data_IF_415612444904
#
_entry.id   IF_415612444904
#
_cell.length_a   1.000
_cell.length_b   1.000
_cell.length_c   1.000
_cell.angle_alpha   90.00
_cell.angle_beta   90.00
_cell.angle_gamma   90.00
#
_symmetry.space_group_name_H-M   'P 1'
#
loop_
_entity.id
_entity.type
_entity.pdbx_description
1 polymer ?
#
# COMPACT_ATOMS: atom_id res chain seq x y z
N UNK A 1 -30.32 14.26 -7.89
CA UNK A 1 -29.74 13.05 -6.97
C UNK A 1 -28.21 14.06 -6.91
N UNK A 2 -28.22 14.72 -6.10
CA UNK A 2 -27.00 15.15 -5.92
C UNK A 2 -25.72 14.07 -6.08
N UNK A 3 -24.66 14.28 -6.48
CA UNK A 3 -23.49 13.33 -6.36
C UNK A 3 -22.70 13.75 -5.51
N UNK A 4 -22.97 13.31 -4.50
CA UNK A 4 -22.01 13.52 -2.78
C UNK A 4 -20.52 13.60 -3.40
N UNK A 5 -19.74 14.14 -3.75
CA UNK A 5 -18.44 14.65 -3.67
C UNK A 5 -17.79 13.31 -2.73
N UNK A 6 -17.68 12.25 -3.63
CA UNK A 6 -16.52 11.60 -2.49
C UNK A 6 -15.73 12.30 -2.21
N UNK A 7 -15.08 12.28 -0.22
CA UNK A 7 -14.16 12.84 0.21
C UNK A 7 -13.00 12.39 -0.36
N UNK A 8 -11.77 13.52 -0.20
CA UNK A 8 -10.37 12.39 -0.60
C UNK A 8 -9.86 11.95 0.49
N UNK A 9 -9.81 10.08 0.55
CA UNK A 9 -9.72 9.57 1.38
C UNK A 9 -7.85 10.00 2.08
N UNK A 10 -7.72 9.91 3.62
CA UNK A 10 -6.64 10.34 4.47
C UNK A 10 -6.19 8.73 4.67
N UNK A 11 -4.45 9.01 4.52
CA UNK A 11 -3.78 7.31 5.01
C UNK A 11 -3.23 7.55 6.00
N UNK A 12 -3.08 6.72 7.01
CA UNK A 12 -2.60 6.75 8.59
C UNK A 12 -1.51 5.64 8.93
N UNK A 13 -0.56 5.68 9.97
CA UNK A 13 0.43 4.66 10.34
C UNK A 13 -0.15 4.75 11.69
N UNK A 14 -0.63 3.63 11.51
CA UNK A 14 -0.72 3.61 13.23
C UNK A 14 0.11 2.55 14.17
N UNK A 15 0.63 2.54 14.94
CA UNK A 15 1.39 1.49 15.99
C UNK A 15 0.72 1.06 16.98
N UNK A 16 0.49 -0.27 17.27
CA UNK A 16 0.02 -1.16 18.49
C UNK A 16 1.31 -1.49 19.25
N UNK A 17 0.81 -2.24 20.59
CA UNK A 17 2.08 -2.91 21.55
C UNK A 17 2.13 -4.10 21.28
N UNK A 18 3.40 -4.02 20.27
CA UNK A 18 3.95 -5.37 19.95
C UNK A 18 4.16 -5.80 20.95
N UNK A 19 4.11 -6.33 21.86
CA UNK A 19 4.32 -7.51 23.00
C UNK A 19 2.96 -8.06 23.46
N UNK A 20 1.71 -7.81 22.51
CA UNK A 20 0.73 -8.03 22.41
C UNK A 20 -0.17 -8.46 20.94
N UNK A 21 0.94 -8.92 20.22
CA UNK A 21 0.84 -8.87 18.80
C UNK A 21 -0.55 -9.59 18.64
N UNK A 22 -0.34 -10.96 19.06
CA UNK A 22 -2.21 -11.87 18.76
C UNK A 22 -3.07 -11.06 18.94
N UNK A 23 -3.23 -10.73 20.42
CA UNK A 23 -4.41 -10.20 20.98
C UNK A 23 -4.83 -8.98 20.08
N UNK A 24 -3.74 -7.80 19.71
CA UNK A 24 -4.09 -7.12 18.75
C UNK A 24 -4.86 -7.71 17.22
N UNK A 25 -4.27 -8.63 16.34
CA UNK A 25 -4.48 -9.54 15.36
C UNK A 25 -6.18 -9.79 15.37
N UNK A 26 -6.45 -10.57 16.88
CA UNK A 26 -7.73 -11.10 16.66
C UNK A 26 -8.54 -10.15 17.26
N UNK A 27 -8.46 -8.96 17.60
CA UNK A 27 -9.58 -7.82 17.97
C UNK A 27 -9.40 -7.19 16.64
N UNK A 28 -9.02 -7.09 15.68
CA UNK A 28 -8.65 -6.00 14.66
C UNK A 28 -9.28 -7.39 13.44
N UNK A 29 -8.98 -8.57 13.65
CA UNK A 29 -10.29 -9.62 12.67
C UNK A 29 -11.81 -9.37 13.11
N UNK A 30 -11.61 -9.03 14.16
CA UNK A 30 -13.52 -8.55 14.61
C UNK A 30 -13.64 -7.48 14.12
N UNK A 31 -13.01 -5.99 13.60
CA UNK A 31 -13.17 -4.89 13.56
C UNK A 31 -13.11 -4.20 14.37
N UNK A 32 -12.01 -4.56 15.60
CA UNK A 32 -11.95 -3.70 16.73
C UNK A 32 -10.02 -3.23 16.79
N UNK A 33 -9.88 -1.82 16.17
CA UNK A 33 -8.54 -1.28 16.08
C UNK A 33 -8.09 -0.91 17.40
N UNK A 34 -7.57 -1.37 18.62
CA UNK A 34 -7.21 -1.13 19.81
C UNK A 34 -6.01 -0.64 19.84
N UNK A 35 -5.68 0.54 21.10
CA UNK A 35 -4.42 1.25 21.15
C UNK A 35 -3.70 0.01 22.18
N UNK A 36 -2.17 0.07 22.45
CA UNK A 36 -1.36 -0.46 23.05
C UNK A 36 -1.25 0.62 24.77
N UNK A 37 -2.51 0.57 25.37
CA UNK A 37 -2.86 1.72 26.47
C UNK A 37 -4.00 1.84 26.68
N UNK A 38 -4.46 2.20 27.97
CA UNK A 38 -6.18 2.56 28.38
C UNK A 38 -6.61 1.62 29.10
N UNK A 39 -5.55 1.39 30.61
CA UNK A 39 -5.61 0.92 31.62
C UNK A 39 -6.71 1.37 32.97
N UNK A 40 -7.42 2.69 32.57
CA UNK A 40 -7.79 3.49 33.85
C UNK A 40 -8.90 4.36 32.83
N UNK A 41 -9.72 4.56 33.62
CA UNK A 41 -11.11 5.46 32.95
C UNK A 41 -10.94 6.84 33.09
N UNK A 42 -10.07 7.55 33.42
CA UNK A 42 -9.77 8.53 33.50
C UNK A 42 -8.11 8.77 32.25
N UNK A 43 -8.34 7.55 31.42
CA UNK A 43 -7.51 8.04 29.82
C UNK A 43 -8.53 7.65 29.01
N UNK A 44 -9.81 7.51 28.83
CA UNK A 44 -10.80 8.09 28.02
C UNK A 44 -11.24 8.97 27.18
N UNK A 45 -11.12 9.29 25.60
CA UNK A 45 -11.46 10.21 25.23
C UNK A 45 -12.49 10.68 24.91
N UNK A 46 -12.89 12.12 24.83
CA UNK A 46 -11.98 12.93 24.36
C UNK A 46 -11.40 13.70 25.75
N UNK A 47 -12.26 13.52 26.74
CA UNK A 47 -11.57 14.86 27.90
C UNK A 47 -10.68 13.69 29.14
N UNK A 48 -10.16 13.07 28.61
CA UNK A 48 -9.22 12.45 29.72
C UNK A 48 -8.06 13.77 29.99
N UNK A 49 -7.45 13.55 31.16
CA UNK A 49 -7.13 14.29 32.29
C UNK A 49 -5.42 13.61 32.27
N UNK A 50 -5.38 12.26 31.16
CA UNK A 50 -4.23 12.25 31.28
C UNK A 50 -3.39 12.59 30.13
N UNK A 51 -1.75 13.09 30.23
CA UNK A 51 -1.09 13.83 29.41
C UNK A 51 -0.95 12.75 28.29
N UNK A 52 -0.57 11.11 28.61
CA UNK A 52 0.09 10.49 27.97
C UNK A 52 -1.19 10.01 26.87
N UNK A 53 -2.49 10.02 27.65
CA UNK A 53 -3.65 9.73 26.38
C UNK A 53 -4.18 11.16 25.32
N UNK A 54 -4.06 12.80 25.95
CA UNK A 54 -3.88 13.45 25.19
C UNK A 54 -3.31 13.51 23.53
N UNK A 55 -1.87 12.84 24.19
CA UNK A 55 -1.28 12.76 22.62
C UNK A 55 -1.90 12.02 21.36
N UNK A 56 -3.07 11.40 22.14
CA UNK A 56 -3.83 10.37 20.80
C UNK A 56 -4.66 11.08 20.53
N UNK A 57 -5.33 12.39 20.97
CA UNK A 57 -6.53 13.09 20.53
C UNK A 57 -6.26 13.33 19.02
N UNK A 58 -4.97 13.44 18.15
CA UNK A 58 -5.11 13.76 16.99
C UNK A 58 -5.78 12.89 16.64
N UNK A 59 -5.57 11.42 16.79
CA UNK A 59 -6.34 10.18 16.21
C UNK A 59 -7.97 9.92 15.93
N UNK A 60 -7.97 10.40 17.49
CA UNK A 60 -9.70 10.66 17.58
C UNK A 60 -10.31 11.27 17.06
N UNK A 61 -10.24 12.98 16.76
CA UNK A 61 -10.06 14.04 15.39
C UNK A 61 -10.43 13.83 14.32
N UNK A 62 -9.14 13.18 13.80
CA UNK A 62 -8.78 13.25 12.40
C UNK A 62 -8.93 12.40 11.31
N UNK A 63 -9.36 10.99 12.15
CA UNK A 63 -9.32 9.80 11.50
C UNK A 63 -11.06 10.03 11.00
N UNK A 64 -11.62 9.82 9.33
CA UNK A 64 -12.73 10.19 9.07
C UNK A 64 -13.66 8.85 8.63
N UNK A 65 -14.69 8.20 8.34
CA UNK A 65 -15.26 6.96 7.83
C UNK A 65 -14.28 7.01 6.35
N UNK A 66 -14.32 5.60 5.95
CA UNK A 66 -12.88 5.43 4.93
C UNK A 66 -11.84 5.72 4.58
N UNK A 67 -11.19 6.11 5.57
CA UNK A 67 -9.53 6.28 5.81
C UNK A 67 -8.96 4.87 5.95
N UNK A 68 -7.88 4.87 5.20
CA UNK A 68 -6.72 3.73 5.71
C UNK A 68 -5.54 3.86 6.33
N UNK A 69 -5.71 2.92 7.53
CA UNK A 69 -4.69 2.27 8.20
C UNK A 69 -3.86 1.75 7.94
N UNK A 70 -2.59 1.63 7.93
CA UNK A 70 -1.44 0.82 8.05
C UNK A 70 -0.88 0.30 9.35
N UNK A 71 -0.94 -0.69 10.26
CA UNK A 71 -0.53 -1.22 11.17
C UNK A 71 0.60 -2.18 11.18
N UNK A 72 1.99 -1.43 11.11
CA UNK A 72 3.28 -2.14 11.41
C UNK A 72 3.17 -3.47 12.14
N UNK A 73 3.54 -4.61 12.01
CA UNK A 73 4.12 -5.62 12.98
C UNK A 73 2.80 -6.24 13.40
N UNK A 74 1.99 -6.41 11.96
CA UNK A 74 1.03 -7.25 11.98
C UNK A 74 0.72 -8.25 10.96
N UNK A 75 0.45 -9.43 11.18
CA UNK A 75 0.19 -10.22 12.02
C UNK A 75 1.33 -10.92 12.26
N UNK A 76 2.68 -10.09 11.65
CA UNK A 76 4.21 -10.91 12.20
C UNK A 76 5.06 -9.74 11.99
N UNK A 77 6.00 -10.08 12.51
CA UNK A 77 6.78 -8.58 12.60
C UNK A 77 7.42 -8.27 11.21
N UNK A 78 7.71 -8.56 10.25
CA UNK A 78 7.98 -8.34 9.05
C UNK A 78 6.52 -7.90 8.57
N UNK A 79 5.37 -7.89 8.68
CA UNK A 79 4.25 -7.72 7.94
C UNK A 79 3.66 -6.41 8.53
N UNK A 80 3.00 -6.11 7.66
CA UNK A 80 2.17 -5.10 8.08
C UNK A 80 0.25 -4.85 7.68
N UNK A 81 -0.23 -4.63 8.69
CA UNK A 81 -1.91 -4.93 8.52
C UNK A 81 -2.30 -3.51 7.77
N UNK A 82 -3.51 -3.74 7.05
CA UNK A 82 -4.30 -2.65 6.66
C UNK A 82 -5.72 -3.05 6.95
N UNK A 83 -6.13 -1.95 7.73
CA UNK A 83 -7.64 -1.63 7.81
C UNK A 83 -7.88 -0.11 7.16
N UNK A 84 -9.31 -0.85 7.08
CA UNK A 84 -10.28 0.83 6.60
C UNK A 84 -11.35 1.26 7.84
N UNK A 85 -11.05 2.41 8.21
CA UNK A 85 -12.16 3.21 9.43
C UNK A 85 -13.44 2.96 8.99
N UNK A 86 -14.38 2.23 9.86
CA UNK A 86 -16.01 2.04 9.80
C UNK A 86 -17.16 3.40 9.21
N UNK A 87 -16.58 4.06 10.74
CA UNK A 87 -16.90 5.24 11.08
C UNK A 87 -15.69 6.66 11.00
N UNK A 88 -16.62 7.50 11.37
CA UNK A 88 -15.36 8.62 11.91
C UNK A 88 -15.32 8.47 13.52
N UNK A 89 -13.79 8.40 13.64
CA UNK A 89 -13.59 7.75 15.19
C UNK A 89 -14.13 8.67 16.43
N UNK A 90 -14.46 10.11 16.62
CA UNK A 90 -14.94 10.80 17.32
C UNK A 90 -16.19 10.31 17.35
N UNK A 91 -17.18 9.54 16.48
CA UNK A 91 -18.56 9.38 17.05
C UNK A 91 -18.28 7.45 17.17
N UNK A 92 -17.98 7.03 16.80
CA UNK A 92 -17.37 5.25 16.75
C UNK A 92 -16.41 4.80 17.89
N UNK A 93 -15.76 6.01 18.26
CA UNK A 93 -14.87 5.44 19.75
C UNK A 93 -15.73 4.71 20.61
N UNK A 94 -14.62 3.54 21.26
CA UNK A 94 -15.36 3.18 22.99
C UNK A 94 -14.19 3.13 23.88
N UNK A 95 -15.09 3.31 25.08
CA UNK A 95 -13.69 2.62 26.00
C UNK A 95 -13.76 1.38 26.50
N UNK A 96 -13.51 0.63 26.29
CA UNK A 96 -13.72 -0.74 27.33
C UNK A 96 -12.54 -1.83 27.58
N UNK A 97 -12.15 -1.59 28.95
CA UNK A 97 -10.68 -2.30 29.52
C UNK A 97 -11.19 -3.68 29.16
N UNK A 98 -9.99 -4.04 28.49
CA UNK A 98 -9.69 -6.05 28.47
C UNK A 98 -9.96 -6.72 29.75
N UNK A 99 -10.95 -7.37 30.00
CA UNK A 99 -10.56 -8.16 31.17
C UNK A 99 -9.49 -8.88 31.31
N UNK A 100 -9.06 -9.84 30.41
CA UNK A 100 -7.76 -9.99 31.00
C UNK A 100 -6.94 -9.69 30.90
N UNK A 101 -6.57 -8.54 30.41
CA UNK A 101 -5.41 -7.69 30.12
C UNK A 101 -5.14 -6.84 31.39
N UNK A 102 -6.38 -6.34 31.53
CA UNK A 102 -6.53 -5.14 32.50
C UNK A 102 -5.83 -3.91 31.70
N UNK A 103 -6.12 -3.72 30.54
CA UNK A 103 -5.34 -2.73 29.93
C UNK A 103 -6.43 -2.71 28.30
N UNK A 104 -5.73 -1.89 27.47
CA UNK A 104 -6.39 -1.64 26.36
C UNK A 104 -7.66 -1.09 25.72
N UNK A 105 -7.71 -0.15 26.92
CA UNK A 105 -9.91 -0.08 26.85
C UNK A 105 -9.63 1.07 25.72
N UNK A 106 -9.08 1.88 24.72
CA UNK A 106 -9.53 2.30 23.89
C UNK A 106 -9.83 1.17 22.54
N UNK A 107 -10.80 1.25 21.94
CA UNK A 107 -11.39 0.77 20.77
C UNK A 107 -11.65 1.46 19.40
N UNK A 108 -11.05 1.60 18.44
CA UNK A 108 -11.74 2.32 17.17
C UNK A 108 -12.36 1.93 16.39
N UNK A 109 -13.28 1.94 15.46
CA UNK A 109 -14.16 0.99 14.35
C UNK A 109 -13.42 0.84 13.25
N UNK A 110 -13.25 -0.64 12.73
CA UNK A 110 -12.47 -0.53 11.31
C UNK A 110 -12.92 -2.12 10.57
N UNK A 111 -12.76 -2.00 9.38
CA UNK A 111 -12.52 -3.07 8.82
C UNK A 111 -11.51 -3.80 8.26
N UNK A 112 -10.79 -5.36 8.88
CA UNK A 112 -9.66 -5.38 8.40
C UNK A 112 -9.66 -5.85 6.81
N UNK A 113 -8.55 -5.47 5.74
CA UNK A 113 -8.52 -5.24 4.50
C UNK A 113 -7.93 -6.97 4.20
N UNK A 114 -6.24 -6.90 5.06
CA UNK A 114 -5.57 -8.20 4.94
C UNK A 114 -4.36 -7.14 5.57
N UNK A 115 -3.37 -7.99 5.16
CA UNK A 115 -2.26 -7.72 5.33
C UNK A 115 -0.93 -8.00 3.88
N UNK A 116 0.36 -7.30 4.52
CA UNK A 116 1.40 -7.05 3.47
C UNK A 116 2.69 -7.52 3.86
N UNK A 117 3.54 -7.79 3.56
CA UNK A 117 5.16 -7.62 3.99
C UNK A 117 5.91 -6.84 3.46
N UNK A 118 7.24 -6.34 4.67
CA UNK A 118 7.19 -5.22 4.56
C UNK A 118 8.32 -4.86 3.62
N UNK A 119 9.07 -5.95 3.19
CA UNK A 119 9.49 -6.33 1.69
C UNK A 119 9.02 -6.91 0.20
N UNK A 120 7.49 -7.36 0.21
CA UNK A 120 6.79 -7.28 -0.89
C UNK A 120 6.54 -6.44 -2.02
N UNK A 121 6.48 -7.24 -3.22
CA UNK A 121 6.97 -6.48 -4.18
C UNK A 121 6.40 -5.17 -4.71
N UNK A 122 5.38 -4.68 -4.19
CA UNK A 122 5.26 -3.14 -4.67
C UNK A 122 5.28 -2.23 -3.56
N UNK A 123 6.06 -2.90 -2.57
CA UNK A 123 6.43 -2.28 -1.09
C UNK A 123 7.92 -0.88 -1.13
N UNK A 124 7.85 0.52 -1.83
CA UNK A 124 8.42 1.05 -1.97
C UNK A 124 9.37 1.37 -0.83
N UNK A 125 10.56 2.40 -1.14
CA UNK A 125 11.66 2.31 -0.16
C UNK A 125 11.01 3.60 0.91
N UNK A 126 9.95 4.18 0.23
CA UNK A 126 9.31 5.47 1.09
C UNK A 126 8.68 4.98 1.89
N UNK A 127 7.47 4.16 1.74
CA UNK A 127 6.40 2.86 2.45
C UNK A 127 7.47 2.29 3.73
N UNK A 128 8.77 2.08 3.08
CA UNK A 128 9.03 1.31 4.06
C UNK A 128 10.23 1.81 5.13
N UNK A 129 10.08 3.22 4.59
CA UNK A 129 10.82 4.13 5.81
C UNK A 129 9.92 4.66 6.43
N UNK A 130 8.91 5.12 6.44
CA UNK A 130 7.68 5.61 6.98
C UNK A 130 7.48 4.39 8.04
N UNK A 131 7.24 3.53 7.35
CA UNK A 131 6.76 2.59 8.55
C UNK A 131 8.00 2.36 9.65
N UNK A 132 8.77 3.24 9.73
CA UNK A 132 10.28 2.74 11.04
C UNK A 132 9.69 4.11 12.03
N UNK A 133 8.71 5.12 11.75
CA UNK A 133 8.66 6.29 12.27
C UNK A 133 8.09 5.78 13.86
N UNK A 134 8.76 6.44 14.96
CA UNK A 134 8.47 6.31 16.35
C UNK A 134 6.98 6.37 16.57
N UNK A 135 6.68 7.53 16.07
CA UNK A 135 5.11 7.98 16.61
C UNK A 135 4.06 7.01 16.47
N UNK A 136 3.02 7.10 17.62
CA UNK A 136 1.96 6.08 17.88
C UNK A 136 1.09 6.60 16.68
N UNK A 137 0.77 7.54 15.85
CA UNK A 137 0.30 7.93 14.89
C UNK A 137 0.55 8.83 13.84
N UNK A 138 0.49 8.57 12.83
CA UNK A 138 1.13 9.72 11.79
C UNK A 138 0.45 9.79 10.30
N UNK A 139 0.40 10.80 9.88
CA UNK A 139 -0.11 10.91 8.59
C UNK A 139 0.61 9.90 6.99
N UNK A 140 0.47 9.91 6.71
CA UNK A 140 1.04 8.98 5.00
C UNK A 140 0.00 9.16 4.03
N UNK A 141 -1.04 10.06 3.97
CA UNK A 141 -1.57 10.63 2.89
C UNK A 141 -1.32 10.60 1.78
N UNK A 142 0.06 11.48 1.47
CA UNK A 142 1.38 11.25 0.52
C UNK A 142 1.40 10.23 -0.14
N UNK A 143 1.27 9.02 0.16
CA UNK A 143 1.24 7.60 -0.02
C UNK A 143 0.76 7.08 -1.03
N UNK A 144 -0.63 8.02 -1.04
CA UNK A 144 -1.85 7.27 -0.99
C UNK A 144 -1.84 6.17 -2.39
N UNK A 145 -1.17 6.86 -3.26
CA UNK A 145 -1.09 6.14 -4.79
C UNK A 145 -0.23 4.75 -4.52
N UNK A 146 0.70 4.61 -3.80
CA UNK A 146 1.58 3.71 -3.82
C UNK A 146 0.48 2.24 -2.69
N UNK A 147 0.24 3.22 -1.61
CA UNK A 147 -0.70 2.23 -0.54
C UNK A 147 -1.73 1.55 -1.51
N UNK A 148 -2.62 2.58 -2.89
CA UNK A 148 -3.70 1.49 -3.13
C UNK A 148 -3.08 0.78 -4.02
N UNK A 149 -1.66 0.82 -4.64
CA UNK A 149 -1.12 -0.17 -5.58
C UNK A 149 -1.16 -1.57 -4.76
N UNK A 150 -0.50 -1.64 -3.34
CA UNK A 150 -0.17 -2.47 -3.02
C UNK A 150 -1.43 -3.04 -2.55
N UNK A 151 -2.74 -2.51 -1.97
CA UNK A 151 -4.30 -3.21 -1.94
C UNK A 151 -5.13 -3.58 -3.00
N UNK A 152 -4.39 -3.29 -4.49
CA UNK A 152 -4.82 -3.64 -5.82
C UNK A 152 -4.03 -5.43 -5.93
N UNK A 153 -3.15 -5.20 -5.20
CA UNK A 153 -2.14 -6.34 -5.68
C UNK A 153 -1.51 -6.91 -4.03
N UNK A 154 -2.78 -7.24 -3.42
CA UNK A 154 -2.57 -7.61 -2.03
C UNK A 154 -1.98 -8.97 -1.68
N UNK A 155 -2.76 -10.06 -1.89
CA UNK A 155 -1.61 -11.37 -2.42
C UNK A 155 -0.46 -11.32 -2.50
N UNK A 156 -0.20 -11.00 -4.29
CA UNK A 156 1.23 -10.81 -4.21
C UNK A 156 2.46 -10.05 -3.49
N UNK A 157 1.67 -8.93 -2.41
CA UNK A 157 2.54 -8.58 -1.57
C UNK A 157 3.18 -9.14 -0.05
N UNK A 158 2.62 -10.30 0.13
CA UNK A 158 2.35 -11.32 1.38
C UNK A 158 3.55 -11.93 1.35
N UNK A 159 4.15 -12.22 0.10
CA UNK A 159 5.33 -12.77 0.05
C UNK A 159 6.73 -11.82 0.65
N UNK A 160 7.73 -12.47 1.28
CA UNK A 160 8.95 -11.68 0.98
C UNK A 160 9.87 -11.56 -0.59
N UNK A 161 10.22 -10.75 -0.91
CA UNK A 161 11.21 -10.59 -1.76
C UNK A 161 12.53 -10.00 -1.58
N UNK A 162 13.54 -11.18 -1.78
CA UNK A 162 15.01 -10.28 -1.45
C UNK A 162 15.37 -8.45 -2.03
N UNK A 163 16.81 -8.17 -1.66
CA UNK A 163 16.79 -6.92 -2.65
C UNK A 163 17.63 -7.36 -4.15
N UNK A 164 18.28 -8.64 -4.28
CA UNK A 164 18.66 -9.12 -5.40
C UNK A 164 17.26 -9.55 -6.26
N UNK A 165 16.37 -10.15 -5.80
CA UNK A 165 14.85 -10.60 -6.41
C UNK A 165 14.51 -9.62 -6.68
N UNK A 166 14.05 -8.05 -6.39
CA UNK A 166 13.63 -6.77 -6.68
C UNK A 166 14.12 -6.15 -7.55
N UNK A 167 15.89 -6.35 -7.75
CA UNK A 167 16.72 -5.34 -8.84
C UNK A 167 15.67 -6.37 -9.96
N UNK A 168 16.22 -7.90 -9.88
CA UNK A 168 15.90 -8.81 -11.24
C UNK A 168 14.42 -8.42 -11.93
N UNK A 169 13.45 -8.57 -10.97
CA UNK A 169 12.15 -8.28 -11.20
C UNK A 169 12.14 -7.10 -12.07
N UNK A 170 12.68 -5.81 -11.31
CA UNK A 170 12.56 -4.31 -12.01
C UNK A 170 13.25 -4.27 -13.63
N UNK A 171 14.65 -5.08 -13.46
CA UNK A 171 15.03 -5.23 -15.12
C UNK A 171 14.11 -5.73 -15.46
N UNK A 172 13.87 -6.98 -15.57
CA UNK A 172 12.62 -7.42 -16.22
C UNK A 172 11.94 -7.31 -16.69
N UNK A 173 10.82 -6.56 -15.67
CA UNK A 173 9.76 -5.40 -16.38
C UNK A 173 10.03 -4.80 -17.34
N UNK A 174 11.06 -3.63 -17.12
CA UNK A 174 11.70 -2.84 -17.80
C UNK A 174 11.99 -3.01 -19.19
N UNK A 175 12.56 -4.13 -18.97
CA UNK A 175 13.49 -4.51 -20.61
C UNK A 175 11.74 -5.44 -21.19
N UNK A 176 11.10 -6.16 -20.91
CA UNK A 176 9.70 -6.34 -21.43
C UNK A 176 9.41 -5.84 -22.17
N UNK A 177 8.96 -4.43 -21.12
CA UNK A 177 8.37 -2.90 -21.31
C UNK A 177 8.90 -2.50 -22.58
N UNK A 178 10.20 -2.35 -23.04
CA UNK A 178 11.26 -1.70 -24.11
C UNK A 178 10.93 -2.99 -25.11
N UNK A 179 10.64 -4.06 -24.97
CA UNK A 179 11.08 -4.88 -26.15
C UNK A 179 9.56 -5.00 -26.77
N UNK A 180 8.48 -5.11 -26.08
CA UNK A 180 7.10 -4.29 -26.77
C UNK A 180 7.09 -3.21 -27.17
N UNK A 181 7.38 -2.21 -26.90
CA UNK A 181 7.83 -0.79 -27.82
C UNK A 181 8.66 -1.02 -28.86
N UNK A 182 9.77 -1.96 -29.03
CA UNK A 182 10.42 -1.93 -30.19
C UNK A 182 9.57 -2.79 -31.13
N UNK A 183 8.86 -3.94 -31.02
CA UNK A 183 7.76 -4.60 -31.81
C UNK A 183 7.21 -4.05 -32.25
N UNK A 184 6.60 -3.16 -31.31
CA UNK A 184 5.42 -2.37 -32.05
C UNK A 184 6.14 -1.09 -33.09
N UNK A 185 7.01 -0.85 -32.56
CA UNK A 185 8.09 0.06 -33.35
C UNK A 185 8.48 -0.68 -35.09
N UNK A 186 8.60 -1.44 -35.03
CA UNK A 186 8.76 -2.53 -35.80
C UNK A 186 8.15 -3.11 -36.91
N UNK A 187 6.94 -3.36 -36.63
CA UNK A 187 5.63 -3.73 -36.84
C UNK A 187 4.81 -2.10 -38.02
N UNK A 188 5.46 -1.48 -37.25
CA UNK A 188 5.12 0.12 -37.78
C UNK A 188 5.27 0.41 -38.88
N UNK A 189 6.83 -0.05 -39.25
CA UNK A 189 7.95 0.05 -39.99
C UNK A 189 7.46 -0.92 -41.37
N UNK A 190 7.18 -2.05 -41.23
CA UNK A 190 6.93 -2.99 -41.81
C UNK A 190 5.76 -2.73 -42.62
N UNK A 191 4.90 -2.20 -41.54
CA UNK A 191 3.09 -2.30 -42.52
C UNK A 191 3.45 -1.03 -43.51
N UNK A 192 4.44 -0.01 -43.24
CA UNK A 192 4.40 1.43 -44.12
C UNK A 192 5.25 0.89 -45.21
N UNK A 193 6.16 0.27 -45.03
CA UNK A 193 7.13 -0.63 -45.97
C UNK A 193 6.02 -0.93 -47.31
N UNK A 194 4.80 -1.98 -46.61
CA UNK A 194 4.72 -3.14 -47.67
C UNK A 194 3.23 -2.26 -47.71
N UNK A 195 2.71 -0.88 -47.47
CA UNK A 195 1.49 0.03 -47.80
C UNK A 195 2.08 0.54 -49.02
N UNK A 196 3.27 1.09 -49.00
CA UNK A 196 4.02 1.75 -49.70
C UNK A 196 4.64 0.93 -50.78
N UNK A 197 5.11 0.16 -50.67
CA UNK A 197 6.01 -0.70 -52.12
C UNK A 197 5.50 -2.09 -52.70
N UNK A 198 4.98 -1.99 -54.53
CA UNK A 198 4.56 -3.40 -54.50
C UNK A 198 5.90 -4.08 -54.66
N UNK A 199 5.28 -5.56 -54.84
CA UNK A 199 6.40 -6.95 -55.11
C UNK A 199 7.94 -6.50 -56.06
N UNK A 200 7.48 -5.77 -56.93
CA UNK A 200 8.59 -5.17 -57.77
C UNK A 200 9.48 -4.18 -56.91
N UNK A 201 9.54 -3.56 -56.44
CA UNK A 201 10.51 -2.24 -55.37
C UNK A 201 11.27 -3.17 -54.37
N UNK A 202 10.42 -4.41 -53.49
CA UNK A 202 11.08 -5.24 -52.77
C UNK A 202 12.19 -6.07 -53.61
N UNK A 203 12.06 -6.68 -54.77
CA UNK A 203 12.68 -7.31 -55.59
C UNK A 203 14.22 -6.02 -56.01
N UNK A 204 14.20 -4.73 -56.13
CA UNK A 204 15.13 -3.51 -56.62
C UNK A 204 15.30 -3.60 -55.31
N UNK A 205 15.12 -2.99 -54.08
CA UNK A 205 15.44 -3.38 -53.04
C UNK A 205 16.83 -4.15 -52.82
N UNK A 206 16.35 -5.69 -52.36
CA UNK A 206 17.19 -6.81 -52.59
C UNK A 206 18.17 -6.80 -53.08
N UNK A 207 18.09 -6.51 -54.72
CA UNK A 207 19.13 -6.78 -56.00
C UNK A 207 19.97 -5.82 -55.50
N UNK A 208 19.82 -4.23 -54.61
CA UNK A 208 20.49 -3.49 -54.41
C UNK A 208 21.71 -3.82 -53.18
N UNK A 209 21.11 -4.31 -52.08
CA UNK A 209 21.44 -4.60 -50.47
C UNK A 209 22.85 -6.09 -51.15
N UNK A 210 22.21 -6.82 -51.87
CA UNK A 210 22.66 -8.27 -52.26
C UNK A 210 24.09 -7.94 -52.83
N UNK A 211 24.56 -7.03 -54.12
CA UNK A 211 25.35 -6.04 -55.02
C UNK A 211 26.14 -5.57 -54.06
N UNK A 212 25.75 -4.74 -53.25
CA UNK A 212 26.62 -4.11 -52.08
C UNK A 212 27.37 -5.30 -51.23
N UNK A 213 26.95 -6.13 -50.78
CA UNK A 213 27.53 -7.57 -50.00
C UNK A 213 28.38 -8.47 -50.67
N UNK A 214 28.29 -8.30 -52.22
CA UNK A 214 29.18 -9.14 -52.86
C UNK A 214 30.18 -8.44 -53.49
N UNK A 215 30.52 -7.34 -52.92
CA UNK A 215 31.60 -6.50 -53.24
C UNK A 215 32.99 -6.34 -52.43
N UNK A 216 32.69 -7.32 -51.50
CA UNK A 216 34.18 -7.65 -50.62
C UNK A 216 35.36 -8.60 -51.32
#
# INVERSE_FOLDING_TARGET
MEKTQEREKNYWGYRIDVKNQDFFFKELEQGRLRQGWGYDKNQELPDTKDSGAKKNLSMYKNVKKGDILLIPRLPKWSDVAIAEATEDWDKGYKFEIDGEKEDFGHIFPVTYIGWFNRNGKDVSGEIKSTLKARNRFWNITRFSKNIKKIIQNLENNQTFISVNESIENIVSEEMDTYFKSLNEFSEKIYKKYNDKFEATDWEKVLKKCFRKNISV
#
